data_IF_773847671506
#
_entry.id   IF_773847671506
#
_cell.length_a   1.000
_cell.length_b   1.000
_cell.length_c   1.000
_cell.angle_alpha   90.00
_cell.angle_beta   90.00
_cell.angle_gamma   90.00
#
_symmetry.space_group_name_H-M   'P 1'
#
loop_
_entity.id
_entity.type
_entity.pdbx_description
1 polymer ?
#
# COMPACT_ATOMS: atom_id res chain seq x y z
N UNK A 1 -10.14 16.64 26.06
CA UNK A 1 -11.40 15.66 26.59
C UNK A 1 -10.81 14.82 27.85
N UNK A 2 -11.57 14.78 28.31
CA UNK A 2 -11.80 13.54 29.49
C UNK A 2 -11.82 11.69 28.92
N UNK A 3 -10.90 11.25 29.42
CA UNK A 3 -10.91 9.86 28.63
C UNK A 3 -11.89 9.18 28.91
N UNK A 4 -12.68 8.15 28.18
CA UNK A 4 -13.73 7.17 28.73
C UNK A 4 -13.36 5.85 28.60
N UNK A 5 -13.31 5.21 29.60
CA UNK A 5 -12.84 3.74 29.90
C UNK A 5 -14.30 2.72 29.74
N UNK A 6 -14.19 1.23 28.56
CA UNK A 6 -14.76 0.55 28.77
C UNK A 6 -14.27 -0.78 29.00
N UNK A 7 -15.59 -1.98 29.45
CA UNK A 7 -14.53 -2.54 30.28
C UNK A 7 -15.57 -3.97 29.63
N UNK A 8 -15.04 -5.33 29.60
CA UNK A 8 -15.62 -6.85 29.10
C UNK A 8 -16.44 -7.00 28.33
N UNK A 9 -17.23 -7.19 27.94
CA UNK A 9 -18.47 -7.25 26.77
C UNK A 9 -18.04 -6.19 26.10
N UNK A 10 -19.27 -5.11 26.69
CA UNK A 10 -19.07 -3.81 26.00
C UNK A 10 -17.96 -3.43 24.98
N UNK A 11 -16.76 -3.52 26.14
CA UNK A 11 -15.57 -2.91 24.86
C UNK A 11 -15.28 -4.31 23.66
N UNK A 12 -15.63 -5.51 23.97
CA UNK A 12 -15.60 -6.45 22.95
C UNK A 12 -16.34 -6.32 21.84
N UNK A 13 -18.01 -5.71 22.50
CA UNK A 13 -18.57 -5.92 20.94
C UNK A 13 -18.86 -4.70 20.61
N UNK A 14 -18.17 -3.55 21.12
CA UNK A 14 -17.75 -2.00 20.20
C UNK A 14 -16.26 -2.50 19.09
N UNK A 15 -15.59 -2.98 19.51
CA UNK A 15 -14.58 -3.16 18.91
C UNK A 15 -15.20 -3.94 17.42
N UNK A 16 -15.41 -5.23 18.11
CA UNK A 16 -15.91 -6.35 17.44
C UNK A 16 -17.15 -5.55 16.01
N UNK A 17 -18.12 -4.60 16.30
CA UNK A 17 -19.05 -3.91 16.25
C UNK A 17 -17.89 -3.25 14.50
N UNK A 18 -16.93 -2.49 15.25
CA UNK A 18 -16.01 -1.90 14.60
C UNK A 18 -15.55 -2.40 13.16
N UNK A 19 -14.73 -3.63 13.55
CA UNK A 19 -13.99 -4.49 12.96
C UNK A 19 -15.09 -4.92 11.75
N UNK A 20 -16.41 -5.12 11.85
CA UNK A 20 -17.52 -5.74 11.46
C UNK A 20 -17.70 -4.65 10.15
N UNK A 21 -17.78 -3.27 10.75
CA UNK A 21 -18.04 -2.39 9.30
C UNK A 21 -16.96 -2.39 8.31
N UNK A 22 -15.57 -1.90 8.77
CA UNK A 22 -14.87 -2.51 7.88
C UNK A 22 -14.67 -3.33 6.86
N UNK A 23 -14.99 -4.60 7.63
CA UNK A 23 -15.11 -5.92 7.16
C UNK A 23 -16.53 -5.78 5.77
N UNK A 24 -17.61 -5.38 6.09
CA UNK A 24 -18.91 -5.48 5.29
C UNK A 24 -18.35 -4.42 4.62
N UNK A 25 -17.96 -3.58 4.41
CA UNK A 25 -17.36 -2.35 3.06
C UNK A 25 -16.32 -3.00 2.59
N UNK A 26 -15.19 -4.02 2.97
CA UNK A 26 -14.49 -4.27 2.04
C UNK A 26 -14.53 -5.62 1.62
N UNK A 27 -15.30 -6.85 1.89
CA UNK A 27 -15.32 -8.30 1.46
C UNK A 27 -16.30 -8.20 -0.20
N UNK A 28 -17.00 -7.12 0.18
CA UNK A 28 -17.32 -6.97 -1.48
C UNK A 28 -16.72 -6.89 -2.36
N UNK A 29 -15.16 -6.48 -2.24
CA UNK A 29 -14.45 -6.58 -3.58
C UNK A 29 -13.83 -7.90 -3.67
N UNK A 30 -14.13 -9.01 -2.48
CA UNK A 30 -13.40 -10.10 -2.87
C UNK A 30 -14.00 -11.03 -4.15
N UNK A 31 -12.49 -10.98 -4.81
CA UNK A 31 -12.44 -12.04 -5.84
C UNK A 31 -13.09 -11.71 -6.93
N UNK A 32 -13.35 -12.77 -8.48
CA UNK A 32 -13.41 -12.78 -9.75
C UNK A 32 -14.86 -11.97 -9.80
N UNK A 33 -15.94 -11.63 -8.69
CA UNK A 33 -16.96 -11.49 -8.56
C UNK A 33 -17.34 -10.46 -7.66
N UNK A 34 -16.28 -9.67 -7.13
CA UNK A 34 -16.75 -8.82 -6.22
C UNK A 34 -17.12 -7.50 -7.05
N UNK A 35 -17.57 -6.51 -6.41
CA UNK A 35 -18.41 -5.37 -6.86
C UNK A 35 -17.73 -4.48 -6.62
N UNK A 36 -17.73 -3.16 -7.35
CA UNK A 36 -17.17 -1.80 -7.08
C UNK A 36 -17.53 -1.24 -5.82
N UNK A 37 -16.50 -0.55 -5.15
CA UNK A 37 -17.51 0.00 -4.23
C UNK A 37 -17.15 1.56 -4.35
N UNK A 38 -18.19 2.65 -4.07
CA UNK A 38 -18.41 4.07 -4.37
C UNK A 38 -17.73 4.79 -3.23
N UNK A 39 -16.77 5.63 -3.72
CA UNK A 39 -16.04 6.48 -2.66
C UNK A 39 -16.91 8.00 -2.73
N UNK A 40 -17.16 8.78 -1.74
CA UNK A 40 -17.11 9.68 -2.11
C UNK A 40 -15.99 11.15 -1.62
N UNK A 41 -15.94 11.83 -2.39
CA UNK A 41 -14.60 12.72 -2.29
C UNK A 41 -15.40 13.68 -1.86
N UNK A 42 -14.21 15.18 -1.10
CA UNK A 42 -14.87 16.45 -0.73
C UNK A 42 -14.99 17.26 -1.57
N UNK A 43 -14.22 16.80 -3.18
CA UNK A 43 -13.97 17.77 -4.28
C UNK A 43 -13.90 16.52 -5.25
N UNK A 44 -14.24 17.11 -6.48
CA UNK A 44 -14.14 16.30 -7.72
C UNK A 44 -15.59 15.20 -7.68
N UNK A 45 -15.08 14.24 -8.23
CA UNK A 45 -16.03 13.14 -8.51
C UNK A 45 -15.65 11.98 -7.74
N UNK A 46 -16.64 10.95 -7.31
CA UNK A 46 -16.45 9.69 -6.72
C UNK A 46 -15.05 8.82 -7.45
N UNK A 47 -14.91 8.30 -6.50
CA UNK A 47 -13.50 7.27 -6.81
C UNK A 47 -14.50 5.79 -6.74
N UNK A 48 -14.55 5.08 -8.02
CA UNK A 48 -15.15 3.36 -7.51
C UNK A 48 -13.81 2.60 -7.77
N UNK A 49 -13.83 1.82 -6.59
CA UNK A 49 -12.58 0.97 -7.05
C UNK A 49 -13.13 -0.02 -6.63
N UNK A 50 -12.46 -1.34 -6.38
CA UNK A 50 -12.44 -2.71 -6.71
C UNK A 50 -11.08 -2.63 -5.79
N UNK A 51 -10.14 -2.40 -5.14
CA UNK A 51 -9.47 -2.23 -4.58
C UNK A 51 -9.37 -2.42 -2.64
N UNK A 52 -9.48 -3.20 -2.23
CA UNK A 52 -9.81 -3.59 -0.80
C UNK A 52 -9.03 -2.54 0.43
N UNK A 53 -7.45 -2.11 -0.01
CA UNK A 53 -6.76 -1.17 0.53
C UNK A 53 -7.44 0.56 0.58
N UNK A 54 -7.91 0.57 -0.74
CA UNK A 54 -8.37 2.11 -0.65
C UNK A 54 -9.69 1.85 -0.45
N UNK A 55 -11.01 0.95 -0.11
CA UNK A 55 -11.86 0.53 0.30
C UNK A 55 -11.70 0.79 2.04
N UNK A 56 -10.48 0.39 2.75
CA UNK A 56 -10.48 0.30 3.80
C UNK A 56 -10.03 1.67 4.69
N UNK A 57 -9.39 2.24 3.99
CA UNK A 57 -8.78 3.54 4.60
C UNK A 57 -9.84 4.32 4.19
N UNK A 58 -10.74 4.33 2.91
CA UNK A 58 -12.01 5.32 2.85
C UNK A 58 -13.22 5.02 4.05
N UNK A 59 -13.07 3.80 5.29
CA UNK A 59 -13.53 3.83 6.25
C UNK A 59 -13.04 4.64 7.42
N UNK A 60 -13.80 5.53 7.43
CA UNK A 60 -13.58 6.46 8.74
C UNK A 60 -15.30 6.24 9.59
N UNK A 61 -15.18 5.97 10.49
CA UNK A 61 -16.16 6.03 11.75
C UNK A 61 -16.10 7.26 12.62
N UNK A 62 -17.47 8.03 12.82
CA UNK A 62 -17.37 9.66 13.36
C UNK A 62 -16.17 9.40 14.72
N UNK A 63 -16.00 10.45 15.11
CA UNK A 63 -15.11 10.50 16.78
C UNK A 63 -16.06 11.35 17.87
N UNK A 64 -17.31 10.00 17.77
CA UNK A 64 -18.00 10.75 19.15
C UNK A 64 -18.15 9.46 20.23
N UNK A 65 -18.84 10.13 21.45
CA UNK A 65 -19.02 9.05 22.38
C UNK A 65 -19.68 7.77 22.17
N UNK A 66 -20.30 7.20 20.97
CA UNK A 66 -20.92 6.50 20.96
C UNK A 66 -19.95 5.28 19.89
N UNK A 67 -19.30 6.24 19.51
CA UNK A 67 -18.36 5.34 18.19
C UNK A 67 -17.03 4.80 18.68
N UNK A 68 -16.81 5.35 19.82
CA UNK A 68 -15.24 5.85 20.33
C UNK A 68 -14.51 4.51 20.02
N UNK A 69 -15.26 3.17 20.48
CA UNK A 69 -14.99 1.55 20.77
C UNK A 69 -14.73 1.03 19.08
N UNK A 70 -15.99 1.68 18.66
CA UNK A 70 -16.66 0.60 16.97
C UNK A 70 -15.00 1.74 16.07
N UNK A 71 -14.41 3.31 16.43
CA UNK A 71 -13.65 3.90 15.70
C UNK A 71 -11.91 2.93 15.96
N UNK A 72 -12.14 2.06 16.90
CA UNK A 72 -10.34 1.67 17.26
C UNK A 72 -11.16 0.43 16.62
N UNK A 73 -11.92 -0.59 16.51
CA UNK A 73 -11.97 -1.86 15.89
C UNK A 73 -11.70 -1.84 14.85
N UNK A 74 -12.48 -0.97 13.83
CA UNK A 74 -12.26 -0.53 12.24
C UNK A 74 -10.52 -0.40 12.17
N UNK A 75 -9.77 0.82 13.03
CA UNK A 75 -8.68 0.84 12.79
C UNK A 75 -7.65 -0.23 13.05
N UNK A 76 -8.21 -1.21 13.76
CA UNK A 76 -7.31 -2.42 13.93
C UNK A 76 -7.17 -3.18 12.66
N UNK A 77 -8.24 -3.24 12.21
CA UNK A 77 -7.95 -4.15 11.10
C UNK A 77 -7.66 -3.80 9.37
N UNK A 78 -7.70 -2.31 9.75
CA UNK A 78 -7.12 -1.10 8.78
C UNK A 78 -5.85 -1.35 8.60
N UNK A 79 -4.98 -1.06 10.15
CA UNK A 79 -3.71 -1.31 10.10
C UNK A 79 -3.02 -2.49 9.82
N UNK A 80 -3.98 -3.90 9.83
CA UNK A 80 -3.23 -5.22 9.22
C UNK A 80 -3.39 -5.18 7.85
N UNK A 81 -4.48 -4.79 7.17
CA UNK A 81 -4.61 -4.53 5.91
C UNK A 81 -3.80 -3.70 5.24
N UNK A 82 -3.22 -2.32 5.64
CA UNK A 82 -2.42 -1.56 5.26
C UNK A 82 -0.55 -2.03 5.58
N UNK A 83 -0.50 -2.64 6.59
CA UNK A 83 0.49 -3.54 6.91
C UNK A 83 1.35 -4.54 5.71
N UNK A 84 -0.14 -5.36 5.22
CA UNK A 84 -0.18 -6.28 4.65
C UNK A 84 0.41 -5.40 3.10
N UNK A 85 -0.18 -4.67 2.52
CA UNK A 85 0.33 -3.82 1.47
C UNK A 85 1.15 -3.41 1.20
N UNK A 86 1.75 -3.36 2.16
CA UNK A 86 3.47 -2.56 2.35
C UNK A 86 4.36 -3.92 2.10
N UNK A 87 4.36 -4.91 2.70
CA UNK A 87 4.78 -6.04 3.05
C UNK A 87 4.46 -6.59 1.23
N UNK A 88 3.85 -7.12 0.71
CA UNK A 88 2.85 -7.87 -0.46
C UNK A 88 2.40 -7.21 -1.66
N UNK A 89 2.19 -5.88 -1.11
CA UNK A 89 1.20 -5.28 -2.33
C UNK A 89 0.26 -5.96 -2.97
N UNK A 90 -0.32 -7.07 -2.47
CA UNK A 90 -1.70 -7.73 -2.74
C UNK A 90 -2.02 -8.39 -1.25
N UNK A 91 -3.30 -8.75 -1.19
CA UNK A 91 -4.11 -9.77 -0.67
C UNK A 91 -4.76 -8.64 0.53
N UNK A 92 -5.06 -7.57 0.55
CA UNK A 92 -5.61 -6.93 1.44
C UNK A 92 -7.34 -7.26 1.70
N UNK A 93 -8.06 -7.51 0.99
CA UNK A 93 -8.91 -7.74 1.08
C UNK A 93 -9.24 -9.20 1.84
N UNK A 94 -8.11 -10.11 1.75
CA UNK A 94 -7.59 -11.51 2.15
C UNK A 94 -7.71 -11.54 3.99
N UNK A 95 -6.37 -10.37 4.24
CA UNK A 95 -6.21 -10.28 5.89
C UNK A 95 -7.71 -9.46 6.43
N UNK A 96 -8.19 -8.22 5.56
CA UNK A 96 -9.62 -7.84 6.34
C UNK A 96 -10.36 -9.30 6.44
N UNK A 97 -10.91 -10.05 5.92
CA UNK A 97 -11.80 -10.96 6.10
C UNK A 97 -11.59 -12.29 6.66
N UNK A 98 -10.05 -12.16 6.73
CA UNK A 98 -9.42 -13.38 8.13
C UNK A 98 -9.65 -13.16 9.13
N UNK A 99 -8.72 -11.62 9.55
CA UNK A 99 -8.90 -11.13 10.33
C UNK A 99 -10.56 -10.77 11.44
N UNK A 100 -11.10 -10.53 10.28
CA UNK A 100 -12.79 -10.75 11.25
C UNK A 100 -13.34 -11.55 11.40
N UNK A 101 -12.89 -12.67 10.77
CA UNK A 101 -13.55 -13.99 11.18
C UNK A 101 -13.07 -14.86 12.21
N UNK A 102 -11.88 -14.48 12.44
CA UNK A 102 -10.88 -14.57 13.52
C UNK A 102 -11.04 -13.93 14.81
N UNK A 103 -11.43 -12.90 14.52
CA UNK A 103 -11.76 -12.15 15.97
C UNK A 103 -13.33 -12.41 16.44
N UNK A 104 -14.22 -12.34 15.49
CA UNK A 104 -15.43 -12.79 15.99
C UNK A 104 -15.64 -13.99 16.97
N UNK A 105 -15.10 -15.46 16.17
CA UNK A 105 -14.67 -16.56 16.44
C UNK A 105 -14.33 -16.62 18.05
N UNK A 106 -13.30 -15.81 18.28
CA UNK A 106 -12.20 -15.92 19.51
C UNK A 106 -13.32 -14.97 20.38
N UNK A 107 -13.76 -13.84 19.95
CA UNK A 107 -14.92 -13.28 20.58
C UNK A 107 -15.97 -14.35 21.35
N UNK A 108 -16.31 -14.81 20.85
CA UNK A 108 -17.33 -16.23 21.30
C UNK A 108 -16.65 -17.15 21.91
N UNK A 109 -15.52 -17.50 22.04
CA UNK A 109 -15.27 -18.38 22.92
C UNK A 109 -14.79 -17.38 23.99
N UNK A 110 -14.66 -16.40 24.10
CA UNK A 110 -14.05 -15.74 25.52
C UNK A 110 -15.51 -15.32 25.58
N UNK A 111 -16.29 -15.12 25.28
CA UNK A 111 -17.86 -14.99 26.13
C UNK A 111 -18.18 -16.26 26.27
N UNK A 112 -18.20 -17.24 26.04
CA UNK A 112 -18.26 -18.89 26.51
C UNK A 112 -17.36 -19.12 27.62
N UNK A 113 -16.39 -18.09 28.29
CA UNK A 113 -15.61 -18.45 29.40
C UNK A 113 -14.46 -18.85 28.86
N UNK A 114 -14.02 -19.05 28.07
CA UNK A 114 -12.64 -20.03 27.55
C UNK A 114 -11.46 -18.49 27.83
N UNK A 115 -9.96 -18.79 28.56
CA UNK A 115 -8.77 -17.98 28.68
C UNK A 115 -8.72 -17.84 27.01
N UNK A 116 -8.93 -16.21 27.24
CA UNK A 116 -8.26 -15.28 26.41
C UNK A 116 -6.38 -15.52 25.25
N UNK A 117 -5.77 -15.60 26.35
CA UNK A 117 -4.37 -16.37 26.39
C UNK A 117 -3.71 -17.50 25.72
N UNK A 118 -4.92 -18.36 26.45
CA UNK A 118 -4.72 -19.58 25.64
C UNK A 118 -4.69 -19.70 24.06
N UNK A 119 -6.46 -18.88 23.77
CA UNK A 119 -6.96 -18.91 22.55
C UNK A 119 -5.69 -18.62 21.48
N UNK A 120 -5.27 -16.92 21.72
CA UNK A 120 -4.25 -16.18 21.73
C UNK A 120 -2.91 -17.08 20.84
N UNK A 121 -2.63 -18.01 21.57
CA UNK A 121 -1.54 -19.22 21.68
C UNK A 121 -1.69 -19.96 20.42
N UNK A 122 -2.48 -20.50 20.74
CA UNK A 122 -3.80 -21.72 19.68
C UNK A 122 -3.49 -21.13 18.64
N UNK A 123 -4.39 -19.84 18.09
CA UNK A 123 -4.38 -19.29 16.86
C UNK A 123 -3.13 -19.04 16.45
N UNK A 124 -1.88 -18.43 17.01
CA UNK A 124 -0.55 -18.23 16.81
C UNK A 124 -0.02 -19.41 16.22
N UNK A 125 -0.06 -20.61 16.96
CA UNK A 125 0.95 -21.48 16.31
C UNK A 125 0.10 -22.64 15.33
N UNK A 126 -1.69 -21.99 15.36
CA UNK A 126 -2.11 -23.01 14.19
C UNK A 126 -1.93 -22.26 12.77
N UNK A 127 -1.38 -21.09 12.93
CA UNK A 127 -1.10 -19.96 11.78
C UNK A 127 0.43 -20.19 11.44
N UNK A 128 1.74 -20.69 12.00
CA UNK A 128 2.84 -21.25 12.01
C UNK A 128 2.54 -22.63 11.17
N UNK A 129 2.12 -23.26 11.64
CA UNK A 129 1.30 -24.77 10.71
C UNK A 129 0.55 -24.58 9.74
N UNK A 130 0.03 -23.58 9.25
CA UNK A 130 -0.84 -23.53 7.97
C UNK A 130 0.74 -23.22 7.24
N UNK A 131 1.61 -22.09 7.48
CA UNK A 131 2.17 -20.96 6.73
C UNK A 131 3.42 -22.61 6.45
N UNK A 132 3.88 -23.06 7.25
CA UNK A 132 4.93 -24.67 6.82
C UNK A 132 3.70 -25.33 5.95
N UNK A 133 2.47 -25.35 6.14
CA UNK A 133 1.71 -26.01 5.06
C UNK A 133 1.95 -25.39 3.68
N UNK A 134 1.91 -24.21 3.11
CA UNK A 134 1.74 -23.42 2.33
C UNK A 134 3.02 -23.34 1.55
N UNK A 135 4.20 -23.19 2.22
CA UNK A 135 5.39 -23.35 1.93
C UNK A 135 5.88 -24.54 1.27
N UNK A 136 5.31 -25.70 1.48
CA UNK A 136 5.39 -27.24 0.75
C UNK A 136 4.76 -27.43 -0.01
N UNK A 137 3.97 -26.23 -0.64
CA UNK A 137 2.52 -26.79 -1.68
C UNK A 137 3.41 -25.60 -3.01
N UNK A 138 4.06 -24.63 -2.21
CA UNK A 138 4.67 -23.41 -2.95
C UNK A 138 5.79 -24.06 -4.46
N UNK A 139 5.09 -23.35 -5.53
CA UNK A 139 5.83 -23.75 -6.95
C UNK A 139 6.65 -22.82 -6.86
N UNK A 140 8.19 -22.97 -7.87
CA UNK A 140 8.55 -21.69 -8.10
C UNK A 140 8.17 -21.29 -9.44
N UNK A 141 8.00 -19.84 -9.89
CA UNK A 141 7.44 -19.43 -10.99
C UNK A 141 8.66 -18.89 -12.25
N UNK A 142 9.68 -18.89 -11.60
CA UNK A 142 11.10 -18.23 -12.21
C UNK A 142 11.53 -18.84 -13.42
N UNK A 143 12.06 -18.04 -14.20
CA UNK A 143 12.11 -18.35 -16.17
C UNK A 143 10.37 -19.24 -16.53
N UNK A 144 9.42 -18.95 -15.66
CA UNK A 144 7.92 -19.12 -16.42
C UNK A 144 7.30 -18.25 -16.43
N UNK A 145 7.72 -17.42 -17.57
CA UNK A 145 6.34 -17.02 -18.19
C UNK A 145 5.09 -16.69 -18.31
N UNK A 146 4.70 -17.52 -18.81
CA UNK A 146 3.26 -18.00 -18.46
C UNK A 146 3.00 -18.30 -17.77
N UNK A 147 3.42 -18.54 -16.69
CA UNK A 147 2.96 -18.90 -14.92
C UNK A 147 3.13 -16.96 -14.42
N UNK A 148 3.95 -16.15 -14.89
CA UNK A 148 4.19 -14.39 -14.08
C UNK A 148 2.90 -14.09 -14.98
N UNK A 149 2.38 -14.70 -16.18
CA UNK A 149 0.95 -13.85 -17.08
C UNK A 149 -0.14 -14.09 -15.91
N UNK A 150 -0.10 -15.85 -15.53
CA UNK A 150 -1.60 -16.00 -14.75
C UNK A 150 -1.66 -14.83 -13.54
N UNK A 151 -0.50 -14.72 -13.03
CA UNK A 151 -0.27 -13.98 -11.60
C UNK A 151 -0.11 -12.93 -11.76
N UNK A 152 -0.39 -12.05 -12.96
CA UNK A 152 -0.19 -10.71 -13.00
C UNK A 152 -1.87 -10.71 -13.51
N UNK A 153 -2.35 -11.62 -14.73
CA UNK A 153 -4.02 -11.77 -15.20
C UNK A 153 -5.18 -11.65 -13.41
N UNK A 154 -4.66 -12.60 -13.09
CA UNK A 154 -5.43 -12.98 -11.93
C UNK A 154 -5.32 -11.38 -10.70
N UNK A 155 -4.12 -11.03 -10.79
CA UNK A 155 -4.19 -9.98 -9.97
C UNK A 155 -4.79 -8.59 -10.66
N UNK A 156 -4.41 -8.18 -11.53
CA UNK A 156 -4.96 -7.09 -12.12
C UNK A 156 -6.57 -7.71 -12.89
N UNK A 157 -7.33 -8.57 -12.73
CA UNK A 157 -8.38 -9.05 -13.38
C UNK A 157 -8.51 -9.08 -15.19
N UNK A 158 -7.41 -8.78 -15.52
CA UNK A 158 -7.30 -8.61 -17.00
C UNK A 158 -6.21 -9.32 -17.52
N UNK A 159 -6.62 -10.06 -18.75
CA UNK A 159 -5.55 -10.76 -19.16
C UNK A 159 -4.59 -10.23 -20.06
N UNK A 160 -4.97 -9.27 -20.89
CA UNK A 160 -4.27 -7.55 -21.68
C UNK A 160 -3.16 -7.20 -21.15
N UNK A 161 -3.70 -6.81 -19.93
CA UNK A 161 -2.57 -6.46 -18.38
C UNK A 161 -1.70 -7.15 -18.37
N UNK A 162 -1.64 -8.52 -17.93
CA UNK A 162 -0.96 -9.67 -17.70
C UNK A 162 -0.33 -10.13 -18.24
N UNK A 163 -0.71 -10.48 -19.65
CA UNK A 163 0.08 -11.07 -20.92
C UNK A 163 1.29 -9.69 -20.94
N UNK A 164 1.06 -8.13 -21.25
CA UNK A 164 1.71 -7.40 -20.97
C UNK A 164 3.16 -7.21 -20.08
N UNK A 165 2.77 -7.62 -19.00
CA UNK A 165 3.17 -7.19 -17.71
C UNK A 165 4.14 -8.21 -17.61
N UNK A 166 3.91 -9.81 -18.24
CA UNK A 166 4.71 -10.77 -18.23
C UNK A 166 5.90 -10.52 -19.48
N UNK A 167 5.56 -10.22 -20.89
CA UNK A 167 6.06 -9.71 -21.90
C UNK A 167 7.34 -8.82 -21.46
N UNK A 168 7.12 -7.55 -20.90
CA UNK A 168 8.09 -6.57 -20.20
C UNK A 168 9.10 -7.64 -19.12
N UNK A 169 8.83 -8.27 -18.25
CA UNK A 169 9.45 -8.70 -17.15
C UNK A 169 10.33 -9.88 -17.92
N UNK A 170 9.96 -10.50 -19.29
CA UNK A 170 10.89 -11.23 -19.99
C UNK A 170 12.12 -10.56 -20.61
N UNK A 171 11.27 -9.49 -21.12
CA UNK A 171 12.59 -8.83 -21.65
C UNK A 171 13.30 -8.01 -20.96
N UNK A 172 12.80 -7.34 -19.65
CA UNK A 172 14.00 -6.66 -19.02
C UNK A 172 14.61 -7.80 -17.82
N UNK A 173 14.49 -8.91 -17.63
CA UNK A 173 14.82 -9.52 -16.26
C UNK A 173 13.88 -9.42 -15.09
N UNK A 174 13.85 -10.15 -14.17
CA UNK A 174 13.09 -10.27 -13.05
C UNK A 174 13.75 -8.86 -12.05
N UNK A 175 14.81 -8.50 -12.04
CA UNK A 175 15.65 -7.67 -10.97
C UNK A 175 15.56 -5.88 -12.07
N UNK A 176 14.52 -5.97 -12.91
CA UNK A 176 14.53 -4.38 -13.37
C UNK A 176 13.55 -3.86 -12.91
N UNK A 177 13.72 -2.97 -12.65
CA UNK A 177 12.24 -1.44 -12.62
C UNK A 177 11.35 -1.18 -13.19
N UNK A 178 9.90 -1.85 -12.74
CA UNK A 178 8.78 -1.55 -13.72
C UNK A 178 8.03 0.07 -13.30
N UNK A 179 7.81 1.33 -14.09
CA UNK A 179 7.03 1.98 -13.81
C UNK A 179 6.12 2.08 -14.75
N UNK A 180 4.82 2.54 -13.83
CA UNK A 180 3.60 2.68 -14.56
C UNK A 180 3.27 4.36 -14.69
N UNK A 181 2.81 5.07 -16.02
CA UNK A 181 2.55 6.51 -16.09
C UNK A 181 1.39 6.58 -16.72
N UNK A 182 0.64 7.80 -16.56
CA UNK A 182 -0.29 7.88 -16.98
C UNK A 182 -0.25 8.10 -19.03
N UNK A 183 -0.90 7.16 -20.08
CA UNK A 183 -0.51 7.40 -21.21
C UNK A 183 -1.17 8.35 -21.75
N UNK A 184 -1.11 9.40 -23.03
CA UNK A 184 -2.44 9.88 -23.27
C UNK A 184 -2.61 9.66 -24.76
N UNK A 185 -2.44 8.19 -25.05
CA UNK A 185 -3.24 7.54 -25.29
C UNK A 185 -4.62 6.24 -25.26
N UNK A 186 -5.20 5.94 -25.92
CA UNK A 186 -6.04 4.98 -25.61
C UNK A 186 -5.90 3.65 -25.18
N UNK A 187 -4.87 3.42 -25.88
CA UNK A 187 -3.68 1.51 -25.64
C UNK A 187 -2.79 2.12 -25.02
N UNK A 188 -3.01 0.27 -24.40
CA UNK A 188 -2.14 0.53 -22.66
C UNK A 188 -0.49 -0.12 -23.88
N UNK A 189 0.28 0.77 -23.79
CA UNK A 189 1.77 0.84 -24.47
C UNK A 189 2.57 0.67 -23.50
N UNK A 190 3.64 -0.08 -23.37
CA UNK A 190 4.82 -0.94 -22.91
C UNK A 190 6.32 -0.47 -23.31
N UNK A 191 7.09 0.25 -23.13
CA UNK A 191 8.05 0.62 -23.43
C UNK A 191 8.98 0.39 -22.10
N UNK A 192 10.51 -0.18 -23.15
CA UNK A 192 11.27 -0.89 -22.25
C UNK A 192 12.79 1.26 -22.59
N UNK A 193 12.62 2.01 -21.26
CA UNK A 193 13.42 2.84 -21.68
C UNK A 193 14.61 2.40 -21.15
N UNK A 194 15.78 2.80 -21.27
CA UNK A 194 17.37 2.80 -20.75
C UNK A 194 17.45 3.82 -19.85
N UNK A 195 17.35 3.60 -18.48
CA UNK A 195 17.57 4.53 -17.30
C UNK A 195 17.93 3.55 -16.16
N UNK A 196 18.39 4.03 -15.35
CA UNK A 196 19.17 3.72 -14.03
C UNK A 196 18.45 3.82 -12.68
N UNK A 197 17.93 3.02 -11.65
CA UNK A 197 17.50 3.22 -10.39
C UNK A 197 18.20 3.12 -9.03
N UNK A 198 18.59 3.98 -8.20
CA UNK A 198 19.38 3.58 -7.11
C UNK A 198 18.11 3.74 -5.77
N UNK A 199 18.60 2.82 -4.90
CA UNK A 199 18.21 2.52 -3.89
C UNK A 199 18.60 3.66 -2.38
N UNK A 200 17.76 5.35 -2.89
CA UNK A 200 17.83 6.39 -2.04
C UNK A 200 16.99 7.03 -2.91
N UNK A 201 16.07 7.45 -1.78
CA UNK A 201 14.99 8.54 -1.97
C UNK A 201 15.30 9.93 -2.14
N UNK A 202 14.23 10.76 -1.63
CA UNK A 202 14.69 12.39 -1.90
C UNK A 202 15.03 12.25 0.29
N UNK A 203 15.65 13.63 -0.24
CA UNK A 203 16.22 13.86 1.57
C UNK A 203 14.81 14.49 2.41
N UNK A 204 14.13 14.81 2.02
CA UNK A 204 13.05 15.48 2.61
C UNK A 204 11.83 15.48 1.47
N UNK A 205 10.97 14.89 2.62
CA UNK A 205 8.91 14.69 2.26
C UNK A 205 8.51 16.04 1.36
N UNK A 206 9.38 17.28 1.51
CA UNK A 206 8.95 18.64 1.24
C UNK A 206 9.09 18.26 -0.76
N UNK A 207 9.95 16.95 -0.74
CA UNK A 207 10.04 17.78 -2.37
C UNK A 207 8.95 16.35 -2.63
N UNK A 208 8.06 15.43 -2.46
CA UNK A 208 6.59 14.79 -2.87
C UNK A 208 6.38 15.98 -3.95
N UNK A 209 6.03 15.62 -4.91
CA UNK A 209 4.84 16.23 -6.40
C UNK A 209 3.66 15.38 -6.05
N UNK A 210 3.71 14.36 -6.16
CA UNK A 210 2.64 13.17 -5.97
C UNK A 210 2.29 12.93 -4.76
N UNK A 211 1.09 13.66 -3.80
CA UNK A 211 0.47 13.31 -2.92
C UNK A 211 0.15 12.14 -2.17
N UNK A 212 -0.51 11.58 -3.33
CA UNK A 212 -1.39 10.36 -3.71
C UNK A 212 -0.42 8.99 -3.88
N UNK A 213 0.63 8.78 -4.56
CA UNK A 213 1.73 7.38 -4.41
C UNK A 213 2.56 7.98 -3.72
N UNK A 214 3.30 9.00 -2.92
CA UNK A 214 4.12 9.73 -2.34
C UNK A 214 5.18 9.78 -3.13
N UNK A 215 5.33 10.34 -4.34
CA UNK A 215 6.80 10.37 -5.43
C UNK A 215 6.97 12.11 -5.72
N UNK A 216 8.33 11.77 -5.85
CA UNK A 216 8.73 13.46 -6.63
C UNK A 216 9.44 13.01 -7.98
N UNK A 217 8.08 13.66 -8.72
CA UNK A 217 8.07 13.44 -10.17
C UNK A 217 8.94 14.75 -10.95
N UNK A 218 9.43 14.57 -12.13
CA UNK A 218 10.14 15.98 -12.54
C UNK A 218 10.05 15.52 -14.04
N UNK A 219 9.94 16.18 -15.22
CA UNK A 219 9.97 16.52 -16.50
C UNK A 219 11.09 16.78 -17.07
N UNK A 220 11.70 16.36 -17.51
CA UNK A 220 12.96 17.00 -18.16
C UNK A 220 14.01 17.90 -17.29
N UNK A 221 14.24 17.35 -15.93
CA UNK A 221 14.91 18.28 -14.49
C UNK A 221 16.88 18.20 -15.27
N UNK A 222 16.81 18.90 -14.67
CA UNK A 222 18.70 19.39 -14.70
C UNK A 222 19.29 18.24 -13.72
N UNK A 223 20.22 17.42 -13.86
CA UNK A 223 20.71 16.49 -13.17
C UNK A 223 21.76 16.84 -12.58
N UNK A 224 21.90 16.76 -11.39
CA UNK A 224 23.58 17.48 -10.49
C UNK A 224 24.31 15.91 -10.26
N UNK A 225 25.37 15.86 -10.83
CA UNK A 225 26.18 14.62 -9.42
C UNK A 225 27.35 15.24 -8.86
N UNK A 226 27.22 15.00 -7.57
CA UNK A 226 28.93 15.31 -7.05
C UNK A 226 28.57 14.20 -5.65
N UNK A 227 30.07 14.28 -5.75
CA UNK A 227 30.68 13.02 -4.74
C UNK A 227 30.81 13.84 -3.23
N UNK A 228 30.67 15.26 -3.11
CA UNK A 228 30.68 16.01 -1.72
C UNK A 228 29.72 15.93 -0.82
N UNK A 229 29.74 16.07 0.31
CA UNK A 229 28.76 16.40 1.21
C UNK A 229 28.50 17.94 1.11
N UNK A 230 26.97 18.24 0.85
CA UNK A 230 26.72 19.84 0.75
C UNK A 230 25.88 20.20 1.94
N UNK A 231 26.31 21.02 2.69
CA UNK A 231 25.83 21.71 4.05
C UNK A 231 25.63 23.02 3.68
N UNK A 232 26.18 23.80 2.87
CA UNK A 232 25.87 25.02 3.02
C UNK A 232 24.80 25.71 1.33
N UNK A 233 24.17 26.59 1.53
CA UNK A 233 23.48 27.12 0.14
C UNK A 233 24.51 27.57 -0.85
N UNK A 234 25.69 27.97 -0.23
CA UNK A 234 26.58 28.94 -0.46
C UNK A 234 27.00 27.81 -1.72
N UNK A 235 27.62 26.86 -1.31
CA UNK A 235 27.85 26.25 -2.58
C UNK A 235 26.92 25.51 -3.56
N UNK A 236 25.65 25.78 -3.80
CA UNK A 236 24.75 25.25 -4.49
C UNK A 236 24.32 27.12 -4.75
N UNK A 237 24.53 27.99 -5.05
CA UNK A 237 23.87 29.11 -5.57
C UNK A 237 24.62 29.97 -6.74
N UNK A 238 25.84 29.05 -7.25
CA UNK A 238 26.25 29.85 -8.24
C UNK A 238 25.88 28.95 -9.52
N UNK A 239 25.55 27.25 -9.28
CA UNK A 239 25.12 26.21 -9.76
C UNK A 239 23.80 26.54 -10.29
N UNK A 240 22.47 26.93 -9.28
CA UNK A 240 21.14 27.51 -9.39
C UNK A 240 21.20 28.21 -9.88
N UNK A 241 21.79 29.84 -10.23
CA UNK A 241 21.94 30.80 -10.66
C UNK A 241 21.97 30.35 -12.23
N UNK A 242 22.98 29.74 -12.91
CA UNK A 242 23.45 29.14 -14.36
C UNK A 242 22.36 28.53 -14.83
N UNK A 243 21.23 27.48 -13.70
CA UNK A 243 20.31 26.58 -14.00
C UNK A 243 19.19 27.73 -14.14
N UNK A 244 18.67 28.33 -13.45
CA UNK A 244 18.04 29.45 -13.85
C UNK A 244 17.96 30.15 -14.75
N UNK A 245 19.12 30.68 -15.23
CA UNK A 245 19.16 31.92 -16.32
C UNK A 245 19.04 30.54 -17.66
N UNK A 246 19.46 29.38 -17.84
CA UNK A 246 19.26 28.49 -18.63
C UNK A 246 17.93 27.92 -18.80
N UNK A 247 16.78 28.32 -17.66
CA UNK A 247 15.31 28.05 -17.75
C UNK A 247 15.02 26.90 -17.80
N UNK A 248 15.76 25.65 -16.78
CA UNK A 248 15.70 24.57 -16.06
C UNK A 248 15.34 25.18 -14.69
N UNK A 249 14.09 24.64 -15.10
CA UNK A 249 12.97 25.09 -13.54
C UNK A 249 13.59 24.25 -12.31
N UNK A 250 13.02 22.71 -12.68
CA UNK A 250 13.19 21.05 -11.96
C UNK A 250 14.95 20.98 -12.25
N UNK A 251 15.18 20.73 -10.99
CA UNK A 251 17.06 19.76 -10.52
C UNK A 251 16.59 18.78 -9.83
N UNK A 252 16.98 18.01 -10.27
CA UNK A 252 17.95 16.82 -9.17
C UNK A 252 19.13 16.76 -8.82
N UNK A 253 19.32 17.00 -7.99
CA UNK A 253 20.68 17.09 -7.15
C UNK A 253 21.22 15.25 -6.54
N UNK A 254 21.83 15.05 -6.71
CA UNK A 254 22.33 13.68 -6.53
C UNK A 254 24.04 13.92 -5.57
N UNK A 255 24.01 13.48 -4.24
CA UNK A 255 25.07 14.06 -3.62
C UNK A 255 25.42 13.10 -2.51
N UNK A 256 26.41 12.56 -1.71
CA UNK A 256 26.77 11.79 -0.86
C UNK A 256 25.91 11.79 0.50
N UNK A 257 25.98 13.45 0.67
CA UNK A 257 24.50 13.90 1.68
C UNK A 257 24.12 15.67 1.70
N UNK A 258 23.25 16.05 1.73
CA UNK A 258 22.66 17.00 1.98
C UNK A 258 21.77 17.32 3.20
N UNK A 259 22.41 18.29 3.87
CA UNK A 259 22.31 18.63 5.49
C UNK A 259 22.46 20.24 5.97
N UNK A 260 21.80 20.81 7.18
CA UNK A 260 22.25 22.07 7.35
C UNK A 260 20.67 22.93 6.75
N UNK A 261 21.83 23.87 6.48
CA UNK A 261 20.69 24.83 5.18
C UNK A 261 21.23 25.36 4.12
N UNK A 262 21.24 23.97 3.69
CA UNK A 262 21.77 23.12 2.17
C UNK A 262 20.12 22.74 1.54
#
# INVERSE_FOLDING_TARGET
>A
MAKKVFYDDDARERVLGGAKALYDAVKVTYGPKGRNVVIAKGYGGPTVTHDGVTVAEAVDLPEDDATLGYKTGAELIKQAASKLNKDAGDGTTTVTVLTYNILEQANRMIAAGHNPMERRKGIEAAGDEVVKQLNKLAESIEGKTARVAEVATISAGDKEIGDKIAGVIEKVGKDAVVTVEAGQGLELEAEVVEGFSLDRGWSSPFFVTDANRQEAVYEKPAVVITDKKISSVQELLPLIEKLAQAGKKDVVLIADEVEGEA
#
